data_IF_965420229428
#
_entry.id   IF_965420229428
#
_cell.length_a   1.000
_cell.length_b   1.000
_cell.length_c   1.000
_cell.angle_alpha   90.00
_cell.angle_beta   90.00
_cell.angle_gamma   90.00
#
_symmetry.space_group_name_H-M   'P 1'
#
loop_
_entity.id
_entity.type
_entity.pdbx_description
1 polymer ?
#
# COMPACT_ATOMS: atom_id res chain seq x y z
N UNK A 1 0.01 7.90 5.39
CA UNK A 1 -0.95 7.27 6.92
C UNK A 1 0.05 5.81 7.60
N UNK A 2 0.27 4.93 6.74
CA UNK A 2 0.69 4.11 7.24
C UNK A 2 2.63 4.49 7.68
N UNK A 3 3.17 4.94 6.99
CA UNK A 3 4.91 5.39 7.43
C UNK A 3 4.43 6.11 8.41
N UNK A 4 3.40 7.32 8.85
CA UNK A 4 3.31 7.83 10.07
C UNK A 4 3.57 7.24 11.39
N UNK A 5 2.17 6.35 11.18
CA UNK A 5 2.23 5.77 12.28
C UNK A 5 3.21 4.74 12.85
N UNK A 6 4.23 3.87 11.75
CA UNK A 6 5.32 3.46 11.87
C UNK A 6 6.19 4.27 12.52
N UNK A 7 6.32 5.23 12.28
CA UNK A 7 7.58 6.32 12.88
C UNK A 7 6.78 6.94 14.23
N UNK A 8 6.30 6.62 15.20
CA UNK A 8 6.17 7.19 16.40
C UNK A 8 6.62 5.95 17.65
N UNK A 9 6.68 6.36 18.82
CA UNK A 9 7.08 5.54 19.60
C UNK A 9 8.16 4.54 19.38
N UNK A 10 7.93 3.23 20.25
CA UNK A 10 8.71 2.16 19.84
C UNK A 10 9.56 1.70 18.27
N UNK A 11 8.16 1.98 17.35
CA UNK A 11 8.34 1.27 15.89
C UNK A 11 9.83 2.40 15.66
N UNK A 12 9.40 3.92 15.96
CA UNK A 12 10.22 5.10 15.38
C UNK A 12 11.44 4.85 16.18
N UNK A 13 11.74 4.77 17.55
CA UNK A 13 13.03 4.44 18.19
C UNK A 13 13.60 3.17 17.49
N UNK A 14 12.86 1.67 17.05
CA UNK A 14 13.44 0.92 16.61
C UNK A 14 14.03 1.25 15.02
N UNK A 15 13.14 1.87 14.19
CA UNK A 15 13.89 2.68 13.32
C UNK A 15 15.10 3.25 13.59
N UNK A 16 15.09 4.27 14.47
CA UNK A 16 15.94 5.21 14.45
C UNK A 16 17.50 4.29 14.72
N UNK A 17 17.25 3.38 15.91
CA UNK A 17 18.87 2.51 16.27
C UNK A 17 18.98 1.67 15.35
N UNK A 18 18.04 1.40 14.30
CA UNK A 18 18.53 0.42 12.94
C UNK A 18 18.21 -0.80 13.38
N UNK A 19 17.49 -1.00 14.34
CA UNK A 19 16.84 -2.65 14.60
C UNK A 19 16.17 -3.16 13.35
N UNK A 20 14.94 -2.18 12.83
CA UNK A 20 14.20 -2.69 11.79
C UNK A 20 14.23 -1.62 10.88
N UNK A 21 14.04 -2.79 9.35
CA UNK A 21 13.99 -1.62 8.41
C UNK A 21 12.58 -1.70 7.54
N UNK A 22 12.03 -0.62 8.07
CA UNK A 22 10.70 -0.75 7.30
C UNK A 22 10.23 0.11 6.55
N UNK A 23 9.43 -0.65 5.55
CA UNK A 23 9.23 -0.11 3.82
C UNK A 23 7.89 -0.09 3.70
N UNK A 24 6.68 1.19 3.44
CA UNK A 24 6.09 1.13 3.26
C UNK A 24 5.72 1.39 1.61
N UNK A 25 5.02 0.59 0.61
CA UNK A 25 5.01 0.79 -0.65
C UNK A 25 3.00 0.86 -0.50
N UNK A 26 3.18 2.57 -1.53
CA UNK A 26 1.67 2.19 -2.45
C UNK A 26 2.50 1.81 -3.43
N UNK A 27 0.57 0.88 -3.57
CA UNK A 27 0.53 -0.42 -4.59
C UNK A 27 0.37 0.92 -5.91
N UNK A 28 -0.24 2.01 -5.99
CA UNK A 28 -0.24 2.63 -6.92
C UNK A 28 0.78 3.35 -7.94
N UNK A 29 2.04 3.29 -6.88
CA UNK A 29 2.94 4.09 -7.90
C UNK A 29 3.48 2.80 -8.60
N UNK A 30 2.63 1.40 -8.60
CA UNK A 30 2.62 0.37 -9.63
C UNK A 30 1.69 0.10 -10.56
N UNK A 31 1.11 0.82 -10.32
CA UNK A 31 0.02 0.89 -11.98
C UNK A 31 0.49 1.92 -12.90
N UNK A 32 -0.24 1.02 -13.93
CA UNK A 32 0.22 1.43 -15.32
C UNK A 32 -0.66 2.71 -16.35
N UNK A 33 -1.70 2.63 -15.50
CA UNK A 33 -2.42 3.67 -16.37
C UNK A 33 -2.34 5.19 -15.51
N UNK A 34 -2.45 6.15 -16.77
CA UNK A 34 -2.46 7.68 -15.89
C UNK A 34 -3.47 7.94 -14.74
N UNK A 35 -4.27 7.15 -14.59
CA UNK A 35 -5.41 7.69 -13.38
C UNK A 35 -4.51 6.63 -12.23
N UNK A 36 -3.38 5.61 -12.08
CA UNK A 36 -2.99 4.61 -11.16
C UNK A 36 -4.16 4.24 -10.32
N UNK A 37 -4.64 3.08 -11.43
CA UNK A 37 -5.92 2.57 -10.63
C UNK A 37 -5.34 1.33 -9.84
N UNK A 38 -6.06 1.01 -9.64
CA UNK A 38 -5.55 -0.38 -8.32
C UNK A 38 -6.61 -1.45 -8.14
N UNK A 39 -7.77 -0.79 -8.44
CA UNK A 39 -9.17 -1.59 -8.40
C UNK A 39 -9.90 -2.22 -9.92
N UNK A 40 -10.83 -2.96 -9.70
CA UNK A 40 -11.65 -2.89 -10.66
C UNK A 40 -12.91 -3.94 -10.84
N UNK A 41 -13.80 -4.00 -11.59
CA UNK A 41 -15.48 -4.20 -10.86
C UNK A 41 -15.23 -6.22 -10.92
N UNK A 42 -15.98 -6.32 -9.52
CA UNK A 42 -15.56 -8.11 -9.70
C UNK A 42 -16.41 -8.71 -11.53
N UNK A 43 -15.76 -9.56 -11.83
CA UNK A 43 -16.62 -10.96 -12.64
C UNK A 43 -17.60 -11.13 -12.27
N UNK A 44 -18.96 -11.08 -12.81
CA UNK A 44 -19.87 -11.63 -12.48
C UNK A 44 -20.91 -10.58 -11.81
N UNK A 45 -20.24 -9.34 -11.99
CA UNK A 45 -21.03 -8.10 -11.13
C UNK A 45 -21.24 -8.52 -9.71
N UNK A 46 -22.39 -6.64 -9.27
CA UNK A 46 -22.48 -7.02 -7.90
C UNK A 46 -21.48 -5.54 -7.23
N UNK A 47 -22.18 -5.27 -5.73
CA UNK A 47 -21.97 -3.97 -5.68
C UNK A 47 -20.08 -3.71 -5.20
N UNK A 48 -19.52 -2.93 -5.67
CA UNK A 48 -18.03 -2.82 -5.26
C UNK A 48 -16.83 -2.78 -6.16
N UNK A 49 -16.24 -3.17 -5.54
CA UNK A 49 -14.34 -3.44 -6.39
C UNK A 49 -13.81 -4.12 -5.71
N UNK A 50 -12.97 -4.76 -6.92
CA UNK A 50 -11.78 -5.67 -6.55
C UNK A 50 -10.32 -5.03 -6.54
N UNK A 51 -9.10 -5.12 -5.75
CA UNK A 51 -8.05 -5.56 -6.48
C UNK A 51 -7.55 -6.58 -7.29
N UNK A 52 -7.21 -5.19 -8.58
CA UNK A 52 -6.70 -6.03 -9.44
C UNK A 52 -5.29 -7.04 -9.20
N UNK A 53 -5.04 -7.67 -10.09
CA UNK A 53 -3.87 -8.70 -10.11
C UNK A 53 -2.24 -8.11 -10.34
N UNK A 54 -2.30 -7.28 -11.45
CA UNK A 54 -1.64 -6.49 -11.61
C UNK A 54 -1.84 -4.79 -10.90
N UNK A 55 -0.77 -4.29 -9.76
CA UNK A 55 0.49 -4.88 -10.06
C UNK A 55 0.88 -5.06 -7.95
N UNK A 56 0.39 -6.59 -8.05
CA UNK A 56 0.63 -7.02 -6.90
C UNK A 56 2.00 -7.57 -7.27
#
# INVERSE_FOLDING_TARGET
MVDGFCSQSLLGRARESGQVDLRCHDIRDHATDVHRTVDDSPFGGGAGMLMRPDPI
#
